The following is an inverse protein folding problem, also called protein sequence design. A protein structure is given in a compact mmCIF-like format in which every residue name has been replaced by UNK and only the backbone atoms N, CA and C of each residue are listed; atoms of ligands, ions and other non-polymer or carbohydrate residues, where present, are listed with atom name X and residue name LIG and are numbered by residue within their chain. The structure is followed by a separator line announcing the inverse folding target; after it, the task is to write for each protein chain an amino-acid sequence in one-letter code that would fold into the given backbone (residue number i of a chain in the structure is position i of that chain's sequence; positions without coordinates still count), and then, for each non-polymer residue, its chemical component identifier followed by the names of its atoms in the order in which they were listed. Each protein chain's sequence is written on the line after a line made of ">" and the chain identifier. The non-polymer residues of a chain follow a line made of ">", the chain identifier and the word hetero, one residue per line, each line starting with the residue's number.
data_IF_573432999184
#
_entry.id   IF_573432999184
#
_cell.length_a   1.000
_cell.length_b   1.000
_cell.length_c   1.000
_cell.angle_alpha   90.00
_cell.angle_beta   90.00
_cell.angle_gamma   90.00
#
_symmetry.space_group_name_H-M   'P 1'
#
loop_
_entity.id
_entity.type
_entity.pdbx_description
1 polymer ?
#
# COMPACT_ATOMS: atom_id res chain seq x y z
N UNK A 1 -20.88 -12.84 -18.38
CA UNK A 1 -20.73 -12.83 -17.57
C UNK A 1 -20.67 -14.05 -17.14
N UNK A 2 -20.18 -14.86 -16.46
CA UNK A 2 -20.83 -16.08 -15.72
C UNK A 2 -20.02 -15.85 -13.97
N UNK A 3 -21.27 -15.95 -13.10
CA UNK A 3 -20.87 -15.59 -12.17
C UNK A 3 -20.80 -17.62 -11.08
N UNK A 4 -19.96 -17.44 -10.47
CA UNK A 4 -20.05 -19.26 -9.77
C UNK A 4 -19.84 -19.10 -8.70
N UNK A 5 -20.53 -19.61 -8.17
CA UNK A 5 -20.81 -19.63 -6.13
C UNK A 5 -19.34 -20.15 -5.86
N UNK A 6 -19.25 -21.74 -6.97
CA UNK A 6 -18.57 -22.96 -6.71
C UNK A 6 -17.40 -23.53 -7.44
N UNK A 7 -16.44 -21.89 -7.24
CA UNK A 7 -15.54 -22.20 -8.13
C UNK A 7 -14.33 -23.17 -6.98
N UNK A 8 -13.55 -23.73 -7.53
CA UNK A 8 -12.46 -24.82 -7.02
C UNK A 8 -11.69 -23.80 -6.22
N UNK A 9 -11.28 -23.19 -4.53
CA UNK A 9 -10.62 -22.85 -4.16
C UNK A 9 -9.18 -23.31 -4.31
N UNK A 10 -8.28 -22.44 -4.70
CA UNK A 10 -6.48 -23.00 -4.98
C UNK A 10 -6.09 -22.30 -3.98
N UNK A 11 -5.31 -23.08 -3.04
CA UNK A 11 -4.39 -22.59 -1.71
C UNK A 11 -3.92 -20.86 -1.93
N UNK A 12 -3.71 -20.70 -2.92
CA UNK A 12 -3.26 -18.99 -3.16
C UNK A 12 -4.18 -18.28 -3.26
N UNK A 13 -5.18 -18.37 -3.44
CA UNK A 13 -6.60 -18.06 -3.64
C UNK A 13 -6.71 -16.65 -2.38
N UNK A 14 -7.47 -15.71 -2.64
CA UNK A 14 -7.39 -14.80 -1.90
C UNK A 14 -8.60 -15.05 -1.32
N UNK A 15 -8.58 -14.76 0.23
CA UNK A 15 -10.17 -15.38 0.90
C UNK A 15 -11.01 -14.01 1.38
N UNK A 16 -10.39 -12.64 0.80
CA UNK A 16 -11.61 -11.72 1.16
C UNK A 16 -11.45 -10.96 -0.56
N UNK A 17 -12.47 -10.07 -0.59
CA UNK A 17 -13.23 -9.47 -2.14
C UNK A 17 -11.52 -8.76 -2.88
N UNK A 18 -11.25 -8.88 -3.84
CA UNK A 18 -9.99 -8.47 -4.64
C UNK A 18 -10.67 -6.81 -4.95
N UNK A 19 -11.81 -6.31 -4.97
CA UNK A 19 -11.97 -4.81 -4.95
C UNK A 19 -12.30 -3.94 -3.26
N UNK A 20 -12.68 -4.78 -2.56
CA UNK A 20 -13.17 -3.78 -1.19
C UNK A 20 -12.34 -4.09 -0.05
N UNK A 21 -11.42 -5.04 -0.24
CA UNK A 21 -10.63 -5.91 1.02
C UNK A 21 -11.24 -5.73 2.28
N UNK A 22 -12.46 -5.78 2.05
CA UNK A 22 -13.72 -6.16 3.56
C UNK A 22 -13.97 -7.39 3.79
N UNK A 23 -14.89 -7.08 2.73
CA UNK A 23 -15.96 -8.93 2.83
C UNK A 23 -14.91 -10.23 1.88
N UNK A 24 -15.37 -10.97 2.71
CA UNK A 24 -14.92 -12.50 2.20
C UNK A 24 -15.64 -12.68 1.00
N UNK A 25 -14.98 -13.34 -0.37
CA UNK A 25 -15.08 -13.54 -1.37
C UNK A 25 -16.33 -15.02 -1.34
N UNK A 26 -17.28 -14.06 -2.42
CA UNK A 26 -18.77 -14.96 -2.33
C UNK A 26 -18.47 -15.02 -4.00
N UNK A 27 -17.84 -14.68 -5.07
CA UNK A 27 -18.40 -14.42 -6.08
C UNK A 27 -17.19 -14.68 -7.10
N UNK A 28 -16.83 -15.66 -8.32
CA UNK A 28 -16.15 -15.87 -9.45
C UNK A 28 -16.61 -14.99 -10.38
N UNK A 29 -15.93 -13.70 -10.59
CA UNK A 29 -16.22 -13.75 -12.42
C UNK A 29 -14.95 -13.26 -13.29
N UNK A 30 -15.70 -13.73 -14.37
CA UNK A 30 -14.80 -14.61 -15.28
C UNK A 30 -14.04 -13.54 -16.16
N UNK A 31 -13.20 -12.77 -16.56
CA UNK A 31 -12.43 -11.63 -17.30
C UNK A 31 -11.65 -12.26 -18.29
N UNK A 32 -11.39 -11.36 -19.15
CA UNK A 32 -10.20 -11.68 -20.21
C UNK A 32 -8.45 -11.91 -19.86
N UNK A 33 -7.80 -11.81 -18.68
CA UNK A 33 -7.00 -11.55 -17.55
C UNK A 33 -6.90 -12.70 -16.66
N UNK A 34 -8.06 -12.96 -16.73
CA UNK A 34 -8.09 -14.08 -15.54
C UNK A 34 -9.73 -14.28 -15.07
N UNK A 35 -9.60 -14.37 -13.44
CA UNK A 35 -10.22 -14.75 -12.52
C UNK A 35 -10.25 -13.39 -11.39
N UNK A 36 -11.35 -12.96 -11.34
CA UNK A 36 -11.60 -12.07 -10.07
C UNK A 36 -12.45 -12.64 -8.85
N UNK A 37 -11.61 -12.54 -8.12
CA UNK A 37 -12.35 -12.87 -6.20
C UNK A 37 -13.60 -12.09 -5.53
N UNK A 38 -14.70 -12.10 -5.88
CA UNK A 38 -15.13 -10.39 -5.57
C UNK A 38 -16.47 -11.21 -4.36
N UNK A 39 -17.06 -10.15 -3.50
CA UNK A 39 -18.09 -10.22 -2.94
C UNK A 39 -19.22 -10.21 -3.54
N UNK A 40 -20.67 -10.36 -3.40
CA UNK A 40 -21.58 -10.23 -3.95
C UNK A 40 -21.69 -8.60 -4.44
N UNK A 41 -21.73 -7.45 -3.59
CA UNK A 41 -21.80 -6.48 -4.11
C UNK A 41 -21.27 -5.57 -4.75
N UNK A 42 -19.75 -5.97 -4.57
CA UNK A 42 -18.96 -5.54 -5.71
C UNK A 42 -18.74 -5.86 -6.73
N UNK A 43 -19.22 -7.67 -7.40
CA UNK A 43 -19.37 -8.06 -8.71
C UNK A 43 -20.53 -7.65 -9.04
N UNK A 44 -21.83 -7.24 -8.43
CA UNK A 44 -22.70 -6.56 -8.72
C UNK A 44 -22.66 -5.26 -9.47
N UNK A 45 -21.95 -4.55 -8.81
CA UNK A 45 -21.48 -2.65 -9.11
C UNK A 45 -20.59 -2.95 -9.80
N UNK A 46 -20.11 -4.16 -10.66
CA UNK A 46 -18.71 -4.10 -11.94
C UNK A 46 -17.73 -3.60 -11.01
N UNK A 47 -17.32 -3.77 -9.79
CA UNK A 47 -15.88 -3.06 -9.31
C UNK A 47 -14.39 -3.76 -9.83
N UNK A 48 -13.65 -3.09 -9.92
CA UNK A 48 -12.42 -3.17 -10.36
C UNK A 48 -11.74 -3.81 -9.55
N UNK A 49 -10.96 -5.10 -9.57
CA UNK A 49 -9.75 -5.26 -8.31
C UNK A 49 -9.05 -4.52 -8.21
N UNK A 50 -8.42 -4.18 -6.79
CA UNK A 50 -8.14 -3.29 -6.81
C UNK A 50 -6.26 -3.25 -7.22
N UNK A 51 -6.40 -4.37 -7.65
CA UNK A 51 -4.76 -4.56 -8.43
C UNK A 51 -4.70 -4.22 -9.87
N UNK A 52 -5.94 -4.34 -10.01
CA UNK A 52 -6.30 -2.82 -11.56
C UNK A 52 -6.13 -1.47 -11.41
N UNK A 53 -6.46 -0.97 -10.50
CA UNK A 53 -6.12 0.52 -9.77
C UNK A 53 -5.17 0.43 -9.36
N UNK A 54 -4.49 -0.54 -8.76
CA UNK A 54 -2.57 -0.35 -8.01
C UNK A 54 -2.10 -1.23 -8.64
N UNK A 55 -1.46 -1.13 -9.66
CA UNK A 55 -0.63 -2.61 -9.81
C UNK A 55 0.46 -2.73 -9.45
N UNK A 56 1.03 -3.82 -8.97
CA UNK A 56 1.84 -4.50 -7.92
C UNK A 56 3.27 -3.32 -8.63
N UNK A 57 3.01 -2.82 -9.76
CA UNK A 57 4.20 -1.98 -9.81
C UNK A 57 3.97 -0.23 -9.76
N UNK A 58 2.93 -0.22 -9.12
CA UNK A 58 1.73 0.98 -9.74
C UNK A 58 1.71 1.93 -8.30
N UNK A 59 2.33 2.54 -7.43
CA UNK A 59 1.91 3.87 -7.25
C UNK A 59 2.38 4.59 -8.67
N UNK A 60 4.03 4.17 -9.33
CA UNK A 60 4.79 4.81 -10.17
C UNK A 60 4.64 4.44 -11.24
N UNK A 61 3.87 3.15 -12.00
CA UNK A 61 4.19 2.94 -13.27
C UNK A 61 5.09 2.82 -13.74
N UNK A 62 6.38 2.08 -13.04
CA UNK A 62 7.63 1.74 -13.20
C UNK A 62 7.48 0.93 -14.12
N UNK A 63 7.26 1.41 -15.50
CA UNK A 63 7.51 0.66 -17.07
C UNK A 63 8.64 -0.23 -16.37
N UNK A 64 8.97 -1.55 -17.16
CA UNK A 64 10.11 -2.19 -17.36
C UNK A 64 11.27 -1.68 -17.79
N UNK A 65 11.22 -0.36 -18.10
CA UNK A 65 12.55 0.80 -18.03
C UNK A 65 13.19 0.19 -16.74
N UNK A 66 14.09 -0.25 -16.14
CA UNK A 66 14.95 0.26 -15.31
C UNK A 66 15.31 1.59 -15.05
N UNK A 67 14.63 2.44 -14.21
CA UNK A 67 15.15 3.53 -13.56
C UNK A 67 16.34 2.91 -13.33
N UNK A 68 17.44 3.77 -13.58
CA UNK A 68 18.63 4.13 -13.53
C UNK A 68 19.03 5.13 -12.09
N UNK A 69 18.40 4.34 -10.67
CA UNK A 69 18.52 4.66 -9.79
C UNK A 69 20.09 5.50 -9.30
N UNK A 70 20.55 6.61 -10.22
CA UNK A 70 21.57 7.52 -10.22
C UNK A 70 21.91 7.89 -8.56
N UNK A 71 23.32 8.01 -8.42
CA UNK A 71 23.73 8.33 -6.98
C UNK A 71 22.50 9.37 -6.48
N UNK A 72 21.40 8.84 -5.25
CA UNK A 72 20.98 9.81 -4.71
C UNK A 72 21.96 10.49 -4.04
N UNK A 73 22.87 11.37 -3.92
CA UNK A 73 23.26 12.47 -3.53
C UNK A 73 22.47 13.59 -3.02
N UNK A 74 21.79 13.03 -1.38
CA UNK A 74 21.15 13.94 -1.22
C UNK A 74 21.54 15.91 -1.52
N UNK A 75 20.66 16.56 -2.00
CA UNK A 75 20.37 17.64 -1.92
C UNK A 75 20.41 17.85 -0.21
N UNK A 76 21.12 18.59 0.13
CA UNK A 76 20.67 19.03 1.81
C UNK A 76 19.51 20.22 1.79
N UNK A 77 18.48 19.48 1.90
CA UNK A 77 17.33 20.41 2.10
C UNK A 77 17.30 21.97 2.19
N UNK A 78 17.25 22.58 1.27
CA UNK A 78 17.65 24.34 1.49
C UNK A 78 16.89 24.78 2.56
N UNK A 79 17.54 25.07 3.80
CA UNK A 79 16.71 25.83 4.72
C UNK A 79 16.40 27.07 4.38
N UNK A 80 14.99 27.84 4.78
CA UNK A 80 14.56 29.17 4.60
C UNK A 80 15.77 30.16 5.02
N UNK A 81 15.93 30.93 4.44
CA UNK A 81 17.32 32.35 4.69
C UNK A 81 17.16 32.79 6.01
N UNK A 82 16.67 32.47 7.16
CA UNK A 82 16.20 32.69 8.15
C UNK A 82 15.53 31.54 9.14
N UNK A 83 16.21 30.56 9.76
CA UNK A 83 15.39 29.81 9.90
C UNK A 83 15.03 29.85 11.49
N UNK A 84 15.21 31.31 11.91
CA UNK A 84 15.04 31.71 13.43
C UNK A 84 15.93 31.07 14.29
N UNK A 85 15.82 31.94 15.66
CA UNK A 85 16.78 30.88 16.47
C UNK A 85 16.40 29.49 17.21
N UNK A 86 17.63 28.74 16.93
CA UNK A 86 17.87 27.69 17.38
C UNK A 86 16.63 27.23 18.76
N UNK A 87 15.60 26.29 19.13
CA UNK A 87 15.07 26.26 19.72
C UNK A 87 16.34 25.70 21.00
N UNK A 88 16.18 25.89 22.62
CA UNK A 88 17.32 25.58 23.48
C UNK A 88 17.33 24.15 23.21
N UNK A 89 18.68 23.61 23.52
CA UNK A 89 18.84 22.47 23.84
C UNK A 89 18.50 21.52 25.02
N UNK A 90 17.69 20.66 24.81
CA UNK A 90 17.14 19.71 25.74
C UNK A 90 18.12 19.60 26.89
N UNK A 91 18.08 20.37 28.19
CA UNK A 91 19.49 19.31 29.01
C UNK A 91 18.30 18.27 29.27
N UNK A 92 19.86 17.07 29.32
CA UNK A 92 19.66 15.69 29.98
C UNK A 92 18.94 15.77 30.97
N UNK A 93 17.57 15.08 31.55
CA UNK A 93 17.22 14.75 32.65
C UNK A 93 17.90 14.17 33.43
N UNK A 94 18.56 14.04 34.48
CA UNK A 94 19.47 12.73 35.16
C UNK A 94 18.25 12.11 35.86
N UNK A 95 18.88 10.65 35.30
CA UNK A 95 17.50 9.26 35.59
C UNK A 95 17.25 9.46 36.92
N UNK A 96 15.97 8.99 37.18
CA UNK A 96 15.50 8.87 38.59
C UNK A 96 16.78 8.40 39.25
N UNK A 97 17.17 8.41 40.83
CA UNK A 97 17.90 7.77 41.17
C UNK A 97 19.57 8.35 41.33
N UNK A 98 19.64 8.99 40.91
CA UNK A 98 21.20 9.63 41.21
C UNK A 98 21.59 10.44 42.21
N UNK A 99 22.10 10.20 43.64
CA UNK A 99 22.19 10.52 44.67
C UNK A 99 23.12 11.88 44.62
N UNK A 100 22.81 13.18 45.09
CA UNK A 100 24.12 13.95 44.97
C UNK A 100 25.35 13.68 45.71
N UNK A 101 26.62 14.29 45.01
CA UNK A 101 27.88 14.63 45.96
C UNK A 101 27.71 15.45 46.56
#
# INVERSE_FOLDING_TARGET
>A
MILSLDLPRSLTDVTHCEACWREPVTTARITAEGRDLLCAPCAAADSPPRVVLFPPLGIYRLTERRLDMGKHGKPKPQLPPDPGPHPPKPTPKSPPGTPPV
#
